data_IF_104524139440
#
_entry.id   IF_104524139440
#
_cell.length_a   1.000
_cell.length_b   1.000
_cell.length_c   1.000
_cell.angle_alpha   90.00
_cell.angle_beta   90.00
_cell.angle_gamma   90.00
#
_symmetry.space_group_name_H-M   'P 1'
#
loop_
_entity.id
_entity.type
_entity.pdbx_description
1 polymer ?
#
# COMPACT_ATOMS: atom_id res chain seq x y z
N UNK A 1 -7.12 -6.42 -21.46
CA UNK A 1 -6.42 -6.51 -20.10
C UNK A 1 -7.15 -7.02 -19.24
N UNK A 2 -8.24 -7.26 -19.29
CA UNK A 2 -9.09 -8.21 -18.24
C UNK A 2 -8.00 -9.80 -17.98
N UNK A 3 -7.46 -10.54 -18.78
CA UNK A 3 -6.88 -11.40 -18.47
C UNK A 3 -5.67 -11.48 -17.18
N UNK A 4 -5.31 -10.40 -16.82
CA UNK A 4 -4.20 -10.47 -15.47
C UNK A 4 -4.76 -10.24 -14.43
N UNK A 5 -5.84 -9.87 -14.79
CA UNK A 5 -6.75 -9.59 -13.23
C UNK A 5 -7.23 -10.41 -12.39
N UNK A 6 -7.76 -11.47 -13.87
CA UNK A 6 -8.59 -12.47 -12.93
C UNK A 6 -7.36 -13.38 -12.61
N UNK A 7 -6.25 -13.79 -13.14
CA UNK A 7 -5.48 -14.00 -13.07
C UNK A 7 -4.33 -13.62 -11.62
N UNK A 8 -4.65 -12.51 -11.52
CA UNK A 8 -3.79 -12.23 -9.89
C UNK A 8 -4.87 -12.47 -9.06
N UNK A 9 -6.21 -12.43 -9.25
CA UNK A 9 -7.24 -12.76 -7.60
C UNK A 9 -7.66 -14.32 -7.95
N UNK A 10 -7.25 -15.03 -8.97
CA UNK A 10 -7.48 -16.41 -8.93
C UNK A 10 -6.21 -17.12 -8.24
N UNK A 11 -5.14 -16.18 -8.48
CA UNK A 11 -3.84 -16.65 -7.40
C UNK A 11 -4.11 -16.24 -6.47
N UNK A 12 -4.22 -14.74 -6.05
CA UNK A 12 -4.92 -14.99 -3.90
C UNK A 12 -5.77 -15.49 -3.73
N UNK A 13 -6.77 -16.45 -4.61
CA UNK A 13 -7.54 -17.38 -3.93
C UNK A 13 -7.04 -18.75 -4.12
N UNK A 14 -5.94 -18.96 -4.56
CA UNK A 14 -5.07 -20.08 -5.19
C UNK A 14 -4.44 -20.52 -3.57
N UNK A 15 -3.55 -19.16 -3.14
CA UNK A 15 -3.12 -18.62 -2.35
C UNK A 15 -3.93 -18.87 -0.47
N UNK A 16 -5.20 -18.78 -0.94
CA UNK A 16 -5.74 -18.31 0.31
C UNK A 16 -6.35 -20.22 0.65
N UNK A 17 -6.45 -20.26 -0.65
CA UNK A 17 -7.28 -21.87 -0.30
C UNK A 17 -6.04 -22.98 0.25
N UNK A 18 -4.51 -22.90 -0.35
CA UNK A 18 -3.35 -23.72 -0.12
C UNK A 18 -3.55 -23.73 1.78
N UNK A 19 -3.65 -22.38 2.41
CA UNK A 19 -3.25 -22.01 3.70
C UNK A 19 -4.40 -22.94 4.49
N UNK A 20 -5.93 -22.69 4.06
CA UNK A 20 -6.90 -23.21 4.57
C UNK A 20 -6.67 -24.99 4.76
N UNK A 21 -6.21 -25.64 4.21
CA UNK A 21 -5.75 -26.55 3.62
C UNK A 21 -5.08 -27.27 4.96
N UNK A 22 -3.46 -26.84 5.36
CA UNK A 22 -2.70 -27.09 6.00
C UNK A 22 -3.07 -27.02 7.22
N UNK A 23 -4.22 -26.47 7.94
CA UNK A 23 -4.30 -26.27 9.05
C UNK A 23 -5.39 -27.81 10.00
N UNK A 24 -5.66 -28.50 8.73
CA UNK A 24 -6.70 -29.66 8.92
C UNK A 24 -6.15 -30.76 9.26
N UNK A 25 -4.67 -31.20 8.87
CA UNK A 25 -4.37 -32.39 8.73
C UNK A 25 -3.04 -32.62 9.51
N UNK A 26 -3.32 -32.26 11.27
CA UNK A 26 -2.51 -32.47 12.34
C UNK A 26 -3.32 -33.68 12.75
N UNK A 27 -4.10 -34.37 12.51
CA UNK A 27 -4.69 -36.02 12.60
C UNK A 27 -5.78 -36.05 11.44
N UNK A 28 -4.96 -36.85 10.72
CA UNK A 28 -5.76 -38.64 10.50
C UNK A 28 -4.36 -39.54 9.50
N UNK A 29 -4.60 -40.50 10.06
CA UNK A 29 -4.07 -41.47 9.21
C UNK A 29 -4.42 -41.84 7.53
N UNK A 30 -3.26 -41.85 6.82
CA UNK A 30 -3.52 -43.27 5.80
C UNK A 30 -4.36 -43.12 4.95
N UNK A 31 -4.51 -42.77 3.50
CA UNK A 31 -4.94 -43.62 2.53
C UNK A 31 -6.45 -43.41 2.16
N UNK A 32 -6.29 -42.22 1.05
CA UNK A 32 -7.93 -41.41 0.10
C UNK A 32 -7.80 -40.60 -0.76
N UNK A 33 -7.77 -41.37 -1.59
CA UNK A 33 -7.91 -40.88 -3.35
C UNK A 33 -9.25 -39.52 -3.15
N UNK A 34 -8.88 -38.40 -2.36
CA UNK A 34 -9.72 -37.53 -2.10
C UNK A 34 -9.32 -36.61 -3.16
N UNK A 35 -10.69 -36.10 -3.90
CA UNK A 35 -10.95 -34.93 -4.90
C UNK A 35 -10.91 -33.69 -4.31
N UNK A 36 -9.64 -32.95 -4.24
CA UNK A 36 -9.37 -31.88 -3.95
C UNK A 36 -10.76 -30.84 -3.20
N UNK A 37 -10.81 -30.68 -1.85
CA UNK A 37 -11.81 -29.77 -1.64
C UNK A 37 -12.23 -28.71 -2.13
N UNK A 38 -13.11 -28.24 -2.74
CA UNK A 38 -13.83 -27.23 -3.53
C UNK A 38 -13.13 -26.09 -2.69
N UNK A 39 -12.29 -25.57 -3.58
CA UNK A 39 -11.85 -23.93 -3.27
C UNK A 39 -12.89 -23.45 -3.05
N UNK A 40 -13.06 -22.43 -1.85
CA UNK A 40 -14.45 -21.32 -1.55
C UNK A 40 -13.78 -20.42 -3.29
N UNK A 41 -14.29 -20.17 -3.96
CA UNK A 41 -13.97 -19.54 -5.16
C UNK A 41 -14.74 -18.46 -4.95
N UNK A 42 -14.37 -17.36 -5.04
CA UNK A 42 -15.04 -15.95 -4.50
C UNK A 42 -16.64 -15.80 -4.92
N UNK A 43 -17.44 -15.56 -4.52
CA UNK A 43 -18.54 -14.79 -4.65
C UNK A 43 -19.10 -14.31 -5.47
N UNK A 44 -19.54 -13.95 -6.57
CA UNK A 44 -19.91 -13.46 -7.67
C UNK A 44 -19.60 -12.09 -7.17
N UNK A 45 -20.23 -11.80 -6.10
CA UNK A 45 -20.19 -9.99 -5.73
C UNK A 45 -18.64 -9.46 -5.29
N UNK A 46 -18.22 -10.65 -4.66
CA UNK A 46 -16.18 -10.59 -4.21
C UNK A 46 -16.16 -9.89 -5.38
N UNK A 47 -16.10 -10.79 -6.45
CA UNK A 47 -15.97 -10.39 -7.87
C UNK A 47 -15.85 -8.76 -8.52
N UNK A 48 -17.08 -9.00 -8.15
CA UNK A 48 -17.49 -7.72 -8.82
C UNK A 48 -17.38 -6.49 -8.11
N UNK A 49 -16.62 -6.65 -6.78
CA UNK A 49 -16.04 -5.66 -5.51
C UNK A 49 -14.30 -5.54 -6.53
N UNK A 50 -13.77 -6.86 -6.89
CA UNK A 50 -12.18 -6.59 -6.63
C UNK A 50 -12.46 -5.99 -8.11
N UNK A 51 -12.87 -5.90 -8.97
CA UNK A 51 -13.23 -5.37 -10.38
C UNK A 51 -13.50 -3.52 -10.24
N UNK A 52 -13.93 -3.60 -9.57
CA UNK A 52 -14.66 -2.21 -9.46
C UNK A 52 -13.23 -1.87 -8.70
N UNK A 53 -12.74 -2.15 -7.80
CA UNK A 53 -11.68 -1.55 -6.85
C UNK A 53 -10.41 -1.83 -8.00
N UNK A 54 -10.30 -2.29 -9.08
CA UNK A 54 -9.29 -2.66 -9.93
C UNK A 54 -9.44 -1.40 -11.32
N UNK A 55 -10.39 -0.76 -11.59
CA UNK A 55 -10.74 0.28 -12.20
C UNK A 55 -10.94 1.56 -11.69
N UNK A 56 -10.86 0.97 -10.28
CA UNK A 56 -10.62 3.15 -9.90
C UNK A 56 -8.95 2.68 -9.58
N UNK A 57 -8.61 1.97 -8.95
CA UNK A 57 -6.86 1.38 -8.99
C UNK A 57 -6.11 2.63 -9.65
N UNK A 58 -5.33 3.54 -9.30
CA UNK A 58 -4.17 4.18 -10.21
C UNK A 58 -3.28 3.21 -9.95
N UNK A 59 -3.05 2.70 -11.35
CA UNK A 59 -2.22 2.05 -12.08
C UNK A 59 -0.24 2.98 -12.24
N UNK A 60 0.09 2.18 -12.66
CA UNK A 60 1.83 2.84 -12.26
C UNK A 60 2.37 3.74 -13.05
N UNK A 61 1.57 3.94 -14.16
CA UNK A 61 1.80 4.85 -15.52
C UNK A 61 0.99 6.09 -14.83
N UNK A 62 0.13 5.86 -13.50
CA UNK A 62 -0.54 6.82 -13.00
C UNK A 62 0.94 8.11 -12.34
N UNK A 63 1.36 7.48 -11.43
CA UNK A 63 2.72 7.40 -10.62
C UNK A 63 3.62 7.89 -11.89
N UNK A 64 3.98 7.54 -13.28
CA UNK A 64 4.70 8.41 -14.04
C UNK A 64 4.88 9.44 -14.25
N UNK A 65 6.44 10.53 -13.41
CA UNK A 65 6.48 11.62 -14.03
C UNK A 65 6.30 12.02 -15.49
N UNK A 66 6.69 10.91 -16.68
CA UNK A 66 7.47 11.45 -17.70
C UNK A 66 5.86 11.75 -18.64
N UNK A 67 4.87 12.34 -18.08
CA UNK A 67 3.75 13.31 -18.82
C UNK A 67 3.72 14.59 -18.49
N UNK A 68 4.19 15.28 -17.85
CA UNK A 68 4.13 16.19 -17.51
C UNK A 68 5.64 17.33 -17.65
N UNK A 69 5.90 18.12 -18.77
CA UNK A 69 6.74 18.93 -19.16
C UNK A 69 7.24 19.66 -18.16
N UNK A 70 6.78 20.03 -16.62
CA UNK A 70 7.12 21.06 -15.55
C UNK A 70 6.82 19.81 -13.98
N UNK A 71 7.23 18.43 -14.30
CA UNK A 71 7.56 17.70 -13.43
C UNK A 71 8.57 18.48 -12.24
N UNK A 72 8.50 18.03 -11.21
CA UNK A 72 9.42 18.44 -10.07
C UNK A 72 10.29 17.56 -9.85
N UNK A 73 11.73 17.94 -9.77
CA UNK A 73 13.14 17.50 -9.62
C UNK A 73 12.80 16.63 -8.90
N UNK A 74 13.16 15.38 -8.94
CA UNK A 74 13.21 13.86 -7.36
C UNK A 74 14.14 14.03 -6.54
N UNK A 75 15.18 15.02 -7.30
CA UNK A 75 16.66 15.67 -5.81
C UNK A 75 15.60 16.70 -5.36
N UNK A 76 14.92 17.47 -5.60
CA UNK A 76 14.32 18.65 -5.00
C UNK A 76 13.19 18.32 -4.03
N UNK A 77 12.27 17.10 -4.35
CA UNK A 77 11.43 16.24 -3.34
C UNK A 77 12.53 15.68 -2.56
N UNK A 78 13.18 14.92 -2.72
CA UNK A 78 14.11 13.96 -1.68
C UNK A 78 14.60 15.22 -0.67
N UNK A 79 15.14 16.10 -1.27
CA UNK A 79 15.47 17.64 -0.64
C UNK A 79 14.58 17.72 0.29
N UNK A 80 13.44 18.37 0.27
CA UNK A 80 12.32 18.80 1.15
C UNK A 80 11.95 17.02 1.92
N UNK A 81 11.94 16.15 1.86
CA UNK A 81 11.56 15.00 2.60
C UNK A 81 12.95 14.95 3.70
N UNK A 82 13.84 15.23 3.17
CA UNK A 82 14.87 15.28 4.12
C UNK A 82 14.99 16.29 5.28
N UNK A 83 14.56 18.08 4.92
CA UNK A 83 14.29 18.82 5.63
C UNK A 83 13.19 18.75 6.73
N UNK A 84 12.33 17.54 6.53
CA UNK A 84 11.15 17.86 7.22
C UNK A 84 11.41 17.01 8.44
N UNK A 85 10.79 17.86 9.48
CA UNK A 85 11.02 17.32 10.81
C UNK A 85 10.66 16.38 11.71
N UNK A 86 9.63 15.57 10.56
CA UNK A 86 9.58 13.83 10.64
C UNK A 86 10.75 13.24 10.57
N UNK A 87 11.61 13.85 9.39
CA UNK A 87 12.61 13.00 8.87
C UNK A 87 13.96 13.02 10.22
N UNK A 88 13.82 13.89 10.61
CA UNK A 88 14.90 13.42 11.82
C UNK A 88 14.15 12.81 12.73
N UNK A 89 13.39 12.52 13.16
CA UNK A 89 12.73 11.43 14.36
C UNK A 89 12.94 10.33 14.30
N UNK A 90 12.95 9.52 13.25
CA UNK A 90 13.17 8.42 12.87
C UNK A 90 14.49 7.70 12.14
N UNK A 91 15.70 7.81 13.04
CA UNK A 91 16.98 6.95 12.90
C UNK A 91 17.10 5.48 12.84
N UNK A 92 16.13 4.70 12.50
CA UNK A 92 16.02 3.21 12.07
C UNK A 92 16.72 2.74 11.32
N UNK A 93 16.46 1.81 10.60
CA UNK A 93 17.40 1.21 9.16
C UNK A 93 16.46 1.35 8.11
N UNK A 94 15.81 2.44 8.09
CA UNK A 94 15.73 3.08 6.61
C UNK A 94 16.54 4.03 5.87
N UNK A 95 17.08 3.02 4.84
CA UNK A 95 18.07 3.13 3.82
C UNK A 95 17.70 4.95 3.09
N UNK A 96 16.35 5.22 2.31
CA UNK A 96 15.99 6.05 1.86
C UNK A 96 15.40 7.51 2.50
N UNK A 97 15.08 8.44 2.07
CA UNK A 97 14.48 9.72 3.18
C UNK A 97 12.85 9.55 3.18
N UNK A 98 12.12 8.86 1.79
CA UNK A 98 11.34 8.69 2.14
C UNK A 98 10.34 7.75 3.22
N UNK A 99 11.56 6.26 2.98
CA UNK A 99 10.70 5.42 4.05
C UNK A 99 11.19 6.01 5.99
N UNK A 100 12.14 6.81 5.73
CA UNK A 100 12.22 7.41 7.38
C UNK A 100 11.37 8.32 7.81
N UNK A 101 10.67 9.02 6.81
CA UNK A 101 10.03 10.64 6.64
C UNK A 101 8.43 9.50 7.07
N UNK A 102 8.17 8.16 5.89
CA UNK A 102 6.92 7.82 6.59
C UNK A 102 6.57 6.69 7.67
N UNK A 103 7.59 6.28 8.01
CA UNK A 103 7.95 5.62 9.79
C UNK A 103 8.02 6.32 10.58
N UNK A 104 8.56 7.74 10.60
CA UNK A 104 8.40 8.60 11.46
C UNK A 104 6.90 9.10 11.64
N UNK A 105 6.45 9.19 10.51
CA UNK A 105 4.47 9.49 10.16
C UNK A 105 3.50 8.67 11.17
N UNK A 106 4.03 7.43 10.92
CA UNK A 106 3.54 6.22 10.92
C UNK A 106 3.64 6.56 13.32
N UNK A 107 4.97 6.38 13.40
CA UNK A 107 4.87 6.74 15.18
C UNK A 107 4.59 7.73 15.69
N UNK A 108 4.03 8.96 14.70
CA UNK A 108 3.78 10.19 15.37
C UNK A 108 1.91 10.08 15.38
N UNK A 109 1.66 9.34 14.57
CA UNK A 109 0.38 9.22 14.43
C UNK A 109 -0.41 7.70 15.21
N UNK A 110 0.30 7.31 15.71
CA UNK A 110 0.31 6.08 16.64
C UNK A 110 -0.32 7.00 17.89
N UNK A 111 0.32 7.91 18.65
CA UNK A 111 -0.52 8.71 19.46
C UNK A 111 -1.45 9.39 19.10
N UNK A 112 -1.69 9.55 17.43
CA UNK A 112 -3.43 10.25 17.54
C UNK A 112 -4.41 9.28 17.37
N UNK A 113 -4.71 8.26 17.20
CA UNK A 113 -5.89 6.87 17.41
C UNK A 113 -6.19 6.85 15.87
N UNK A 114 -5.48 7.42 14.74
CA UNK A 114 -6.11 7.42 13.44
C UNK A 114 -6.46 5.93 13.20
N UNK A 115 -7.48 5.78 12.36
CA UNK A 115 -7.77 4.76 11.59
C UNK A 115 -6.62 4.10 10.43
N UNK A 116 -6.18 2.62 11.06
CA UNK A 116 -5.54 2.31 9.63
C UNK A 116 -6.06 2.37 8.39
N UNK A 117 -7.19 2.23 7.88
CA UNK A 117 -7.57 2.31 6.86
C UNK A 117 -7.43 4.31 6.39
N UNK A 118 -7.93 5.53 7.30
CA UNK A 118 -7.18 6.29 7.42
C UNK A 118 -6.16 6.80 6.62
N UNK A 119 -4.95 6.45 7.41
CA UNK A 119 -3.76 6.43 7.47
C UNK A 119 -3.27 5.83 5.62
N UNK A 120 -3.90 4.75 5.37
CA UNK A 120 -3.14 4.05 4.05
C UNK A 120 -3.92 4.91 2.66
N UNK A 121 -4.80 5.60 2.84
CA UNK A 121 -5.47 6.49 1.92
C UNK A 121 -4.52 7.39 1.95
N UNK A 122 -4.56 7.96 3.18
CA UNK A 122 -3.32 9.00 2.76
C UNK A 122 -2.44 9.20 2.92
N UNK A 123 -1.53 8.33 2.70
CA UNK A 123 -0.14 7.47 2.09
C UNK A 123 -0.20 7.66 0.63
N UNK A 124 -1.14 7.05 -0.03
CA UNK A 124 -1.58 6.34 -1.30
C UNK A 124 -1.36 7.94 -2.01
N UNK A 125 -2.61 9.05 -1.36
CA UNK A 125 -2.74 10.75 -2.02
C UNK A 125 -1.19 11.28 -1.77
N UNK A 126 -0.61 10.74 -0.74
CA UNK A 126 1.18 11.89 -0.56
C UNK A 126 1.94 11.09 -1.73
N UNK A 127 2.01 9.79 -1.88
CA UNK A 127 2.73 8.92 -3.03
C UNK A 127 2.10 9.50 -4.66
N UNK A 128 0.67 9.95 -4.30
CA UNK A 128 0.61 10.31 -6.20
C UNK A 128 1.27 12.07 -5.60
N UNK A 129 0.95 12.70 -5.18
CA UNK A 129 1.54 13.85 -4.57
C UNK A 129 3.26 14.19 -5.46
N UNK A 130 3.37 13.30 -4.36
CA UNK A 130 5.15 13.01 -4.92
C UNK A 130 5.50 12.91 -6.04
N UNK A 131 4.68 11.65 -6.96
CA UNK A 131 5.18 11.48 -8.02
C UNK A 131 4.97 12.68 -9.01
N UNK A 132 3.45 13.51 -8.73
CA UNK A 132 2.69 14.10 -10.01
C UNK A 132 3.05 15.52 -9.56
N UNK A 133 3.66 16.23 -8.30
CA UNK A 133 3.81 17.18 -8.17
C UNK A 133 4.93 18.48 -9.03
N UNK A 134 4.13 19.18 -9.39
CA UNK A 134 4.91 20.27 -10.54
C UNK A 134 6.35 20.83 -9.88
N UNK A 135 7.56 21.34 -10.55
CA UNK A 135 8.06 21.82 -9.89
C UNK A 135 7.75 23.65 -9.12
N UNK A 136 7.34 23.73 -9.63
CA UNK A 136 6.59 25.47 -9.51
C UNK A 136 5.70 25.27 -7.72
N UNK A 137 4.68 24.34 -7.89
CA UNK A 137 3.79 23.82 -6.93
C UNK A 137 5.23 23.36 -5.77
N UNK A 138 5.94 22.56 -6.15
CA UNK A 138 6.82 22.19 -4.87
C UNK A 138 7.47 23.81 -4.39
N UNK A 139 8.06 24.37 -5.43
CA UNK A 139 8.56 25.94 -4.86
C UNK A 139 7.61 26.60 -3.88
N UNK A 140 6.18 26.62 -3.99
CA UNK A 140 5.30 27.18 -3.52
C UNK A 140 5.12 26.84 -2.45
N UNK A 141 5.54 25.64 -1.74
CA UNK A 141 5.36 24.95 -0.59
C UNK A 141 6.75 25.62 0.07
N UNK A 142 7.39 25.26 -0.55
CA UNK A 142 8.88 25.86 0.14
C UNK A 142 8.45 27.39 0.74
N UNK A 143 8.42 27.93 0.06
CA UNK A 143 8.69 29.60 -0.04
C UNK A 143 7.29 30.69 -0.04
N UNK A 144 6.05 29.69 -0.58
CA UNK A 144 5.20 30.54 -0.51
C UNK A 144 3.89 30.16 0.35
N UNK A 145 4.01 29.16 0.84
CA UNK A 145 2.98 28.46 2.13
C UNK A 145 3.53 28.53 3.57
N UNK A 146 4.52 29.68 3.77
CA UNK A 146 4.57 29.82 5.25
C UNK A 146 5.78 28.85 5.84
N UNK A 147 6.59 28.17 4.88
CA UNK A 147 7.64 27.36 5.06
C UNK A 147 6.87 25.79 5.24
N UNK A 148 5.75 25.26 4.39
CA UNK A 148 5.52 24.25 4.40
C UNK A 148 6.34 23.01 4.53
N UNK A 149 6.72 21.93 4.94
CA UNK A 149 7.37 20.59 4.82
C UNK A 149 6.42 19.86 4.25
N UNK A 150 7.30 18.76 3.73
CA UNK A 150 6.41 17.32 3.32
C UNK A 150 5.30 16.71 4.34
N UNK A 151 5.53 16.77 5.78
CA UNK A 151 4.66 16.74 6.82
C UNK A 151 3.34 17.33 7.01
N UNK A 152 3.68 18.84 6.76
CA UNK A 152 2.20 19.41 6.50
C UNK A 152 1.34 18.95 5.20
N UNK A 153 2.13 18.54 3.97
CA UNK A 153 1.44 17.87 3.05
C UNK A 153 0.96 16.59 3.06
N UNK A 154 1.54 15.72 3.94
CA UNK A 154 1.06 14.47 4.44
C UNK A 154 -0.46 14.66 5.26
N UNK A 155 0.36 15.44 5.88
CA UNK A 155 -1.34 15.86 7.15
C UNK A 155 -2.75 16.07 6.18
N UNK A 156 -2.41 17.10 5.63
CA UNK A 156 -3.49 17.39 4.48
C UNK A 156 -3.97 16.24 3.85
N UNK A 157 -2.94 15.62 3.55
CA UNK A 157 -3.33 14.03 2.46
C UNK A 157 -4.19 13.11 3.33
N UNK A 158 -4.12 13.22 4.98
CA UNK A 158 -4.63 12.60 6.22
C UNK A 158 -6.33 13.95 6.42
N UNK A 159 -6.53 14.57 6.46
CA UNK A 159 -7.57 15.49 6.45
C UNK A 159 -8.40 15.37 5.35
N UNK A 160 -7.72 15.61 4.15
CA UNK A 160 -9.03 14.59 2.57
C UNK A 160 -9.15 13.35 3.11
N UNK A 161 -8.44 12.37 3.17
CA UNK A 161 -8.83 11.20 3.78
C UNK A 161 -9.47 10.99 4.63
N UNK A 162 -9.94 11.61 5.57
CA UNK A 162 -10.79 11.58 6.44
C UNK A 162 -12.13 11.78 6.20
N UNK A 163 -12.53 13.58 5.25
CA UNK A 163 -13.37 13.97 4.80
C UNK A 163 -14.11 12.94 3.82
N UNK A 164 -13.54 12.26 3.02
CA UNK A 164 -13.94 10.78 2.15
C UNK A 164 -14.57 10.06 3.19
N UNK A 165 -14.09 9.87 3.96
CA UNK A 165 -14.64 8.31 5.36
C UNK A 165 -15.15 9.14 6.11
N UNK A 166 -15.70 9.87 6.49
CA UNK A 166 -16.49 10.05 7.49
C UNK A 166 -17.84 11.80 7.02
N UNK A 167 -18.72 12.14 7.96
CA UNK A 167 -19.43 13.13 8.18
C UNK A 167 -19.19 14.34 9.09
N UNK A 168 -18.11 13.80 9.66
CA UNK A 168 -17.24 14.85 11.00
C UNK A 168 -16.27 15.64 10.42
N UNK A 169 -16.80 16.87 11.07
CA UNK A 169 -15.85 18.29 11.00
C UNK A 169 -15.04 18.58 10.17
N UNK A 170 -15.75 19.40 9.09
CA UNK A 170 -14.96 19.59 8.37
C UNK A 170 -13.87 20.99 9.03
N UNK A 171 -12.66 20.52 9.04
CA UNK A 171 -11.65 21.45 9.19
C UNK A 171 -11.43 22.71 7.86
N UNK A 172 -11.03 23.95 8.39
CA UNK A 172 -11.22 25.00 7.04
C UNK A 172 -10.06 24.47 6.41
N UNK A 173 -10.30 24.00 5.23
CA UNK A 173 -9.44 24.22 4.62
C UNK A 173 -7.97 25.23 4.30
N UNK A 174 -6.92 24.55 4.29
CA UNK A 174 -5.75 25.77 4.34
C UNK A 174 -4.88 26.01 2.94
N UNK A 175 -4.28 27.26 2.73
CA UNK A 175 -3.74 27.37 1.45
C UNK A 175 -2.96 26.14 1.37
N UNK A 176 -2.44 25.02 1.91
CA UNK A 176 -1.83 23.99 1.44
C UNK A 176 -2.60 22.56 0.75
N UNK A 177 -3.56 22.88 1.64
CA UNK A 177 -4.87 22.50 1.39
C UNK A 177 -5.18 22.11 -0.68
N UNK A 178 -5.62 23.17 -0.77
CA UNK A 178 -5.93 23.71 -2.63
C UNK A 178 -4.72 23.45 -3.40
N UNK A 179 -3.65 23.57 -2.62
CA UNK A 179 -2.28 23.08 -3.38
C UNK A 179 -2.41 21.71 -3.80
N UNK A 180 -2.33 21.16 -2.37
CA UNK A 180 -2.11 19.25 -2.34
C UNK A 180 -3.85 19.13 -3.63
N UNK A 181 -4.89 19.52 -3.54
CA UNK A 181 -5.80 19.47 -4.25
C UNK A 181 -6.10 19.43 -6.21
N UNK A 182 -4.92 20.46 -6.22
CA UNK A 182 -4.78 20.84 -8.11
C UNK A 182 -3.65 20.21 -7.98
N UNK A 183 -2.17 19.54 -7.49
CA UNK A 183 -1.55 18.64 -7.86
C UNK A 183 -2.30 17.39 -8.19
N UNK A 184 -3.38 16.78 -7.64
CA UNK A 184 -3.73 15.54 -7.40
C UNK A 184 -4.97 15.76 -8.74
N UNK A 185 -5.02 16.79 -8.93
CA UNK A 185 -5.89 16.88 -10.47
C UNK A 185 -7.57 16.81 -10.04
N UNK A 186 -7.80 17.40 -8.13
CA UNK A 186 -9.01 17.40 -7.90
C UNK A 186 -9.50 15.96 -7.67
N UNK A 187 -8.99 14.91 -7.93
CA UNK A 187 -8.99 13.27 -7.47
C UNK A 187 -8.32 13.30 -6.56
N UNK A 188 -9.24 12.83 -5.54
CA UNK A 188 -8.89 12.87 -4.30
C UNK A 188 -9.58 11.51 -3.44
N UNK A 189 -10.19 10.56 -4.65
CA UNK A 189 -10.36 8.89 -4.61
C UNK A 189 -9.21 8.35 -4.75
N UNK A 190 -8.64 7.18 -4.00
CA UNK A 190 -7.55 6.43 -3.74
C UNK A 190 -8.41 5.16 -3.24
N UNK A 191 -7.22 3.60 -3.89
CA UNK A 191 -7.76 3.02 -3.58
C UNK A 191 -6.52 2.49 -3.15
N UNK A 192 -7.09 1.96 -1.33
CA UNK A 192 -6.05 1.61 -0.54
C UNK A 192 -5.67 -0.03 -0.20
N UNK A 193 -4.65 -0.82 -0.40
CA UNK A 193 -4.45 -1.92 -0.40
C UNK A 193 -5.12 -2.66 0.95
N UNK A 194 -5.63 -1.80 1.36
CA UNK A 194 -6.46 -2.56 2.69
C UNK A 194 -8.21 -2.67 2.01
N UNK A 195 -8.74 -1.96 1.09
CA UNK A 195 -9.69 -2.08 0.61
C UNK A 195 -9.53 -3.64 -0.35
N UNK A 196 -8.58 -3.87 -0.65
CA UNK A 196 -8.35 -5.48 -1.41
C UNK A 196 -7.88 -6.32 -0.10
N UNK A 197 -7.76 -6.02 1.18
CA UNK A 197 -7.52 -7.45 1.80
C UNK A 197 -8.94 -7.51 2.49
N UNK A 198 -9.95 -6.50 2.18
CA UNK A 198 -10.95 -6.15 3.24
C UNK A 198 -12.08 -7.31 2.10
N UNK A 199 -11.41 -7.45 0.98
CA UNK A 199 -12.38 -8.82 0.08
C UNK A 199 -11.42 -9.99 -0.01
N UNK A 200 -10.30 -10.01 0.57
CA UNK A 200 -9.24 -11.27 0.66
C UNK A 200 -9.28 -11.71 2.10
N UNK A 201 -8.84 -11.05 3.10
CA UNK A 201 -9.25 -11.99 4.26
C UNK A 201 -10.01 -12.21 5.14
N UNK A 202 -11.42 -12.48 4.93
CA UNK A 202 -12.59 -13.53 5.36
C UNK A 202 -12.34 -14.58 4.97
N UNK A 203 -11.01 -15.11 3.92
CA UNK A 203 -10.77 -16.25 3.31
C UNK A 203 -9.61 -16.91 3.62
N UNK A 204 -8.85 -15.97 4.36
CA UNK A 204 -7.65 -16.15 5.53
C UNK A 204 -7.61 -15.40 7.04
N UNK A 205 -8.96 -15.85 7.59
CA UNK A 205 -9.05 -14.64 8.33
C UNK A 205 -7.84 -14.51 9.90
N UNK A 206 -7.10 -15.62 9.68
CA UNK A 206 -6.06 -16.13 10.97
C UNK A 206 -4.56 -15.38 10.53
N UNK A 207 -4.65 -14.92 9.01
CA UNK A 207 -3.55 -13.43 8.78
C UNK A 207 -3.95 -11.58 8.76
N UNK A 208 -5.20 -11.61 9.35
CA UNK A 208 -5.74 -10.83 9.03
C UNK A 208 -5.14 -9.54 10.00
N UNK A 209 -4.94 -9.63 11.37
CA UNK A 209 -3.97 -8.21 11.92
C UNK A 209 -2.42 -8.41 11.48
N UNK A 210 -1.99 -9.17 10.82
CA UNK A 210 -0.71 -9.59 10.30
C UNK A 210 -0.82 -8.60 8.80
N UNK A 211 -1.58 -9.08 8.34
CA UNK A 211 -1.83 -8.41 6.84
C UNK A 211 -1.61 -7.05 7.18
N UNK A 212 -2.74 -6.55 8.02
CA UNK A 212 -2.90 -4.99 8.65
C UNK A 212 -1.63 -4.13 8.14
N UNK A 213 -0.97 -4.84 9.28
CA UNK A 213 0.12 -4.15 10.35
C UNK A 213 1.22 -4.51 8.91
N UNK A 214 1.53 -5.52 7.96
CA UNK A 214 2.60 -5.67 7.06
C UNK A 214 1.92 -4.40 5.81
N UNK A 215 0.91 -4.35 5.40
CA UNK A 215 0.54 -3.63 4.62
C UNK A 215 1.08 -2.34 4.88
N UNK A 216 0.80 -1.31 6.20
CA UNK A 216 1.07 -0.08 6.68
C UNK A 216 2.80 -0.06 6.29
N UNK A 217 3.14 -0.92 6.55
CA UNK A 217 5.01 -1.18 6.11
C UNK A 217 5.50 -1.32 5.20
N UNK A 218 4.74 -2.01 4.58
CA UNK A 218 5.17 -2.03 2.63
C UNK A 218 4.47 -0.93 2.08
N UNK A 219 3.78 0.21 2.23
CA UNK A 219 3.84 1.67 2.06
C UNK A 219 4.83 2.58 2.27
N UNK A 220 5.29 2.26 3.93
CA UNK A 220 6.57 2.88 4.06
C UNK A 220 7.76 2.76 3.40
N UNK A 221 7.79 1.54 2.33
CA UNK A 221 8.97 1.04 1.64
C UNK A 221 8.69 2.00 0.22
N UNK A 222 10.06 2.79 -0.13
CA UNK A 222 10.54 3.65 -1.26
C UNK A 222 10.03 3.28 -2.63
N UNK A 223 10.06 1.88 -2.76
CA UNK A 223 9.54 1.13 -4.10
C UNK A 223 8.02 0.62 -4.12
N UNK A 224 7.37 1.17 -3.18
CA UNK A 224 6.03 0.59 -3.12
C UNK A 224 5.00 2.23 -3.56
N UNK A 225 6.14 3.60 -3.83
CA UNK A 225 5.74 4.44 -4.37
C UNK A 225 5.30 4.81 -5.17
N UNK A 226 5.42 4.01 -6.34
CA UNK A 226 4.68 3.38 -7.38
C UNK A 226 3.49 2.35 -7.91
N UNK A 227 4.11 1.57 -6.78
CA UNK A 227 3.23 0.12 -7.10
C UNK A 227 1.75 0.44 -7.20
N UNK A 228 1.13 -0.32 -7.51
CA UNK A 228 -0.70 -0.11 -7.43
C UNK A 228 -1.14 -0.99 -6.15
N UNK A 229 -1.70 -0.45 -5.66
CA UNK A 229 -2.44 -1.11 -4.20
C UNK A 229 -3.04 -2.58 -4.21
N UNK A 230 -3.15 -3.19 -5.78
CA UNK A 230 -3.24 -4.02 -5.60
C UNK A 230 -2.29 -5.39 -5.26
N UNK A 231 -1.26 -4.78 -6.30
CA UNK A 231 0.54 -5.56 -6.07
C UNK A 231 0.77 -5.24 -4.49
N UNK A 232 0.47 -4.09 -3.73
CA UNK A 232 1.33 -4.26 -2.06
C UNK A 232 0.19 -5.15 -1.42
N UNK A 233 -1.09 -5.45 -1.50
CA UNK A 233 -1.87 -6.03 -0.95
C UNK A 233 -1.88 -7.63 -1.04
N UNK A 234 -0.81 -8.29 -2.44
CA UNK A 234 -0.28 -9.32 -2.94
C UNK A 234 1.29 -9.77 -2.29
N UNK A 235 1.59 -8.33 -2.17
CA UNK A 235 3.38 -8.80 -1.56
C UNK A 235 2.59 -8.82 -0.21
N UNK A 236 1.49 -8.50 0.68
CA UNK A 236 1.48 -8.00 2.04
C UNK A 236 0.99 -9.55 2.13
N UNK A 237 0.12 -10.26 1.70
CA UNK A 237 -0.27 -11.48 1.66
C UNK A 237 1.04 -12.52 1.51
N UNK A 238 1.74 -12.76 0.60
CA UNK A 238 3.09 -13.43 0.42
C UNK A 238 3.91 -13.46 1.67
N UNK A 239 3.92 -12.31 1.79
CA UNK A 239 5.25 -11.92 3.08
C UNK A 239 4.42 -12.41 4.26
N UNK A 240 3.10 -12.25 4.74
CA UNK A 240 2.65 -12.91 5.95
C UNK A 240 2.76 -14.25 6.11
N UNK A 241 2.30 -15.06 4.89
CA UNK A 241 1.97 -16.46 4.83
C UNK A 241 3.60 -17.33 4.71
N UNK A 242 5.12 -16.09 4.03
CA UNK A 242 6.07 -16.83 4.72
C UNK A 242 6.83 -16.80 6.22
N UNK A 243 5.88 -15.49 6.57
CA UNK A 243 7.12 -15.34 7.68
C UNK A 243 6.15 -16.11 8.98
N UNK A 244 4.94 -17.06 8.92
CA UNK A 244 4.31 -18.03 9.47
C UNK A 244 5.11 -19.33 9.55
N UNK A 245 6.33 -19.41 8.51
CA UNK A 245 7.49 -20.15 8.79
C UNK A 245 6.67 -21.69 8.19
N UNK A 246 5.57 -22.29 7.79
CA UNK A 246 5.06 -23.30 7.37
C UNK A 246 5.30 -23.93 6.02
N UNK A 247 5.69 -22.56 4.85
CA UNK A 247 4.92 -23.25 3.27
C UNK A 247 6.37 -22.12 2.50
N UNK A 248 7.24 -22.43 2.86
CA UNK A 248 8.47 -21.75 2.24
C UNK A 248 8.56 -22.37 0.52
N UNK A 249 8.26 -23.82 0.12
CA UNK A 249 8.23 -24.15 -0.60
C UNK A 249 7.17 -23.49 -1.56
N UNK A 250 5.66 -23.16 -1.24
CA UNK A 250 4.65 -22.91 -1.76
C UNK A 250 4.82 -21.49 -2.06
N UNK A 251 5.31 -20.92 -1.02
CA UNK A 251 5.63 -19.72 -1.79
C UNK A 251 6.58 -19.27 -2.90
N UNK A 252 7.77 -20.29 -2.54
CA UNK A 252 8.61 -20.28 -3.69
C UNK A 252 7.83 -20.34 -5.27
N UNK A 253 6.96 -21.34 -5.25
CA UNK A 253 6.41 -21.62 -6.33
C UNK A 253 5.16 -20.80 -6.89
N UNK A 254 4.38 -20.45 -5.98
CA UNK A 254 3.70 -18.81 -5.75
C UNK A 254 4.62 -17.66 -7.00
N UNK A 255 5.85 -17.66 -6.41
CA UNK A 255 7.09 -16.39 -6.78
C UNK A 255 7.35 -17.03 -7.92
N UNK A 256 7.44 -17.94 -8.55
CA UNK A 256 7.93 -18.65 -9.84
C UNK A 256 6.76 -18.34 -10.57
N UNK A 257 5.28 -18.02 -10.31
CA UNK A 257 4.11 -17.77 -11.38
C UNK A 257 4.73 -16.15 -11.87
N UNK A 258 5.54 -15.15 -11.11
CA UNK A 258 5.36 -13.89 -11.73
C UNK A 258 6.69 -13.31 -12.30
N UNK A 259 6.61 -12.77 -12.87
CA UNK A 259 7.29 -11.54 -13.54
C UNK A 259 8.73 -11.44 -12.81
N UNK A 260 9.70 -11.86 -12.94
CA UNK A 260 11.23 -11.52 -12.36
C UNK A 260 11.40 -10.06 -11.96
N UNK A 261 10.84 -9.11 -12.31
CA UNK A 261 10.95 -7.91 -11.41
C UNK A 261 10.26 -7.68 -10.49
N UNK A 262 8.96 -8.19 -10.50
CA UNK A 262 7.90 -8.83 -9.22
C UNK A 262 8.38 -9.34 -8.28
N UNK A 263 9.39 -10.94 -8.68
CA UNK A 263 9.75 -11.38 -7.84
C UNK A 263 11.18 -10.70 -7.01
N UNK A 264 11.92 -9.94 -7.52
CA UNK A 264 13.12 -9.40 -7.30
C UNK A 264 12.75 -8.43 -6.52
N UNK A 265 11.51 -7.32 -6.85
CA UNK A 265 10.81 -6.72 -5.96
C UNK A 265 10.55 -6.87 -4.29
N UNK A 266 9.81 -8.04 -4.55
CA UNK A 266 9.33 -8.94 -3.37
C UNK A 266 10.36 -9.72 -2.18
N UNK A 267 11.75 -9.94 -2.88
CA UNK A 267 12.77 -10.17 -2.51
C UNK A 267 13.50 -8.68 -1.39
N UNK A 268 13.40 -7.54 -1.47
CA UNK A 268 13.55 -6.74 -1.46
C UNK A 268 12.77 -6.49 -0.47
N UNK A 269 11.56 -6.35 -0.36
CA UNK A 269 10.06 -6.17 0.22
C UNK A 269 10.43 -6.67 1.50
N UNK A 270 10.56 -8.33 1.10
CA UNK A 270 10.60 -8.95 2.88
C UNK A 270 11.98 -8.66 3.14
N UNK A 271 12.78 -8.32 2.75
CA UNK A 271 14.22 -8.25 2.99
C UNK A 271 13.98 -6.81 4.04
N UNK A 272 13.56 -6.28 3.73
CA UNK A 272 12.95 -4.28 4.58
C UNK A 272 11.76 -4.97 6.09
N UNK A 273 11.04 -5.65 5.58
CA UNK A 273 9.71 -6.23 6.30
C UNK A 273 10.37 -6.62 7.64
N UNK A 274 11.59 -7.91 7.25
CA UNK A 274 12.49 -8.84 8.31
C UNK A 274 12.83 -7.82 9.16
N UNK A 275 12.82 -6.39 9.47
CA UNK A 275 13.80 -5.75 9.97
C UNK A 275 12.67 -5.34 11.20
N UNK A 276 11.52 -5.58 10.73
CA UNK A 276 10.68 -5.45 11.94
C UNK A 276 9.92 -6.51 12.28
N UNK A 277 10.02 -7.95 12.12
CA UNK A 277 10.12 -8.97 12.71
C UNK A 277 10.69 -9.54 13.82
#
# INVERSE_FOLDING_TARGET
>A
MASNLEAEITFLLSVAAYLGHSSEHMDDDEDDTRAAPSVQSLTTSEREVLAELLLLEKKESDYAVATRPDAADAAEVETLLAESPLSAMYRGEGASTYTRFILSFYSSTLYAQVPTRVNTHAIRLFQRFLCGCRGDALQRLHHGCGAGSMDVVLRECLHLSTNVSSTLQIAAPSKVTGLVMAELNYDVQEVSPLDYLDVLLPHISYLSQMCQQASLLLLAHEEMVRQPSSIVALFTIVFTIRNMGTENDAVALLLSRWPECRQAAFHRMNAFLKCFT
#
